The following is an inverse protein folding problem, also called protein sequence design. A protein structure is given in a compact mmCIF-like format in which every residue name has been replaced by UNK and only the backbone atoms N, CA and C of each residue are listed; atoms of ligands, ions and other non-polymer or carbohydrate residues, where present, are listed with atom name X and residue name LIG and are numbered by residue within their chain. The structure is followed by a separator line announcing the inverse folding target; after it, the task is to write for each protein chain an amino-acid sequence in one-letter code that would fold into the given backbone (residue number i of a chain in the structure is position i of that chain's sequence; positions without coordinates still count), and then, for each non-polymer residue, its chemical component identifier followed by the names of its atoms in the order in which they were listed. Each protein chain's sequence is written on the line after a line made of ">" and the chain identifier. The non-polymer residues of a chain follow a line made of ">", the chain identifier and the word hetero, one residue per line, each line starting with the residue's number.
data_IF_928885749810
#
_entry.id   IF_928885749810
#
_cell.length_a   1.000
_cell.length_b   1.000
_cell.length_c   1.000
_cell.angle_alpha   90.00
_cell.angle_beta   90.00
_cell.angle_gamma   90.00
#
_symmetry.space_group_name_H-M   'P 1'
#
loop_
_entity.id
_entity.type
_entity.pdbx_description
1 polymer ?
#
# COMPACT_ATOMS: atom_id res chain seq x y z
N UNK A 1 18.84 20.07 39.92
CA UNK A 1 17.99 19.96 38.61
C UNK A 1 16.79 20.17 38.53
N UNK A 2 16.40 21.23 37.86
CA UNK A 2 15.14 22.05 38.11
C UNK A 2 13.86 21.28 37.72
N UNK A 3 12.78 21.14 38.57
CA UNK A 3 12.06 19.99 37.93
C UNK A 3 11.44 20.31 36.95
N UNK A 4 11.12 21.30 36.13
CA UNK A 4 10.69 22.08 34.98
C UNK A 4 11.79 21.49 33.87
N UNK A 5 12.81 20.83 34.27
CA UNK A 5 14.03 20.76 32.96
C UNK A 5 13.49 19.05 33.38
N UNK A 6 13.41 18.36 34.48
CA UNK A 6 13.11 17.15 34.21
C UNK A 6 11.88 16.58 33.79
N UNK A 7 10.72 17.43 33.77
CA UNK A 7 9.49 17.38 32.96
C UNK A 7 9.84 17.53 31.47
N UNK A 8 10.29 18.28 30.79
CA UNK A 8 10.92 18.24 29.59
C UNK A 8 11.77 17.14 29.09
N UNK A 9 12.57 16.49 29.80
CA UNK A 9 13.34 14.98 29.20
C UNK A 9 12.47 14.04 29.30
N UNK A 10 11.70 14.30 30.58
CA UNK A 10 10.53 12.98 30.31
C UNK A 10 9.40 12.56 29.09
N UNK A 11 8.84 14.18 28.94
CA UNK A 11 8.21 14.57 27.78
C UNK A 11 8.51 14.10 26.44
N UNK A 12 9.71 14.69 26.40
CA UNK A 12 10.52 14.57 24.89
C UNK A 12 11.01 13.16 24.98
N UNK A 13 10.97 11.98 25.95
CA UNK A 13 11.60 10.86 26.10
C UNK A 13 9.81 10.06 25.69
N UNK A 14 9.20 10.48 26.54
CA UNK A 14 8.05 9.75 26.08
C UNK A 14 7.39 9.99 24.71
N UNK A 15 7.94 10.93 24.11
CA UNK A 15 7.21 11.44 22.71
C UNK A 15 7.71 10.45 21.92
N UNK A 16 9.05 10.51 21.72
CA UNK A 16 10.29 8.94 21.25
C UNK A 16 9.59 7.97 21.78
N UNK A 17 9.21 7.42 22.39
CA UNK A 17 8.58 6.56 22.96
C UNK A 17 7.44 6.09 21.80
N UNK A 18 7.08 6.92 21.23
CA UNK A 18 5.30 6.78 20.47
C UNK A 18 6.20 6.22 18.96
N UNK A 19 6.65 4.82 19.12
CA UNK A 19 6.20 3.95 18.29
C UNK A 19 5.38 3.78 18.09
N UNK A 20 4.25 4.41 16.73
CA UNK A 20 3.00 3.67 16.16
C UNK A 20 4.11 2.69 15.76
N UNK A 21 3.36 1.57 15.94
CA UNK A 21 3.47 0.23 15.26
C UNK A 21 3.01 0.73 13.64
N UNK A 22 3.72 0.54 12.71
CA UNK A 22 3.72 0.68 11.35
C UNK A 22 3.18 -0.44 10.69
N UNK A 23 2.43 -0.43 10.32
CA UNK A 23 1.92 -1.78 9.83
C UNK A 23 2.86 -2.86 9.06
N UNK A 24 3.29 -3.51 9.41
CA UNK A 24 4.71 -4.51 8.66
C UNK A 24 4.51 -4.79 7.77
N UNK A 25 3.33 -5.12 6.56
CA UNK A 25 3.31 -4.90 5.03
C UNK A 25 2.00 -4.11 5.10
N UNK A 26 2.14 -3.33 3.99
CA UNK A 26 0.93 -2.07 3.68
C UNK A 26 1.61 -2.19 1.81
N UNK A 27 -0.05 -1.55 1.59
CA UNK A 27 -0.36 -1.19 0.29
C UNK A 27 0.21 0.03 0.09
N UNK A 28 1.59 0.05 -0.97
CA UNK A 28 2.77 1.25 -1.33
C UNK A 28 2.06 1.42 -2.07
N UNK A 29 2.00 1.04 -3.71
CA UNK A 29 1.72 1.79 -4.80
C UNK A 29 0.75 1.04 -5.71
N UNK A 30 -0.11 2.10 -6.41
CA UNK A 30 -1.61 1.49 -7.12
C UNK A 30 -1.55 2.32 -8.62
N UNK A 31 -1.73 1.41 -9.51
CA UNK A 31 -1.56 1.97 -10.98
C UNK A 31 -3.15 1.58 -10.94
N UNK A 32 -3.98 2.76 -11.29
CA UNK A 32 -5.44 2.97 -11.09
C UNK A 32 -5.72 3.00 -13.00
N UNK A 33 -4.97 3.28 -13.55
CA UNK A 33 -5.42 4.01 -14.91
C UNK A 33 -4.17 3.89 -15.63
N UNK A 34 -3.42 2.92 -16.47
CA UNK A 34 -1.97 2.69 -16.86
C UNK A 34 -2.10 3.21 -18.43
N UNK A 35 -1.49 3.33 -18.99
CA UNK A 35 -1.34 3.90 -20.69
C UNK A 35 -2.68 2.73 -21.37
N UNK A 36 -3.31 2.84 -22.14
CA UNK A 36 -3.53 1.64 -22.78
C UNK A 36 -4.95 2.00 -23.92
N UNK A 37 -4.80 0.52 -24.85
CA UNK A 37 -6.19 0.57 -25.27
C UNK A 37 -7.45 0.37 -24.06
N UNK A 38 -8.36 0.71 -24.21
CA UNK A 38 -9.23 0.45 -23.30
C UNK A 38 -10.11 -0.69 -23.88
N UNK A 39 -10.05 -0.27 -25.79
CA UNK A 39 -10.83 -1.56 -26.33
C UNK A 39 -9.83 -3.30 -26.19
N UNK A 40 -8.66 -3.02 -25.56
CA UNK A 40 -8.04 -4.28 -25.61
C UNK A 40 -7.65 -4.72 -24.04
N UNK A 41 -8.99 -3.67 -23.36
CA UNK A 41 -8.49 -4.57 -21.84
C UNK A 41 -7.08 -3.92 -21.13
N UNK A 42 -6.40 -2.89 -21.82
CA UNK A 42 -5.33 -2.96 -21.35
C UNK A 42 -3.58 -3.68 -21.20
N UNK A 43 -3.91 -4.79 -22.21
CA UNK A 43 -3.55 -6.01 -22.28
C UNK A 43 -1.91 -6.09 -22.03
N UNK A 44 -1.21 -4.20 -22.02
CA UNK A 44 -0.13 -4.28 -22.48
C UNK A 44 0.39 -3.75 -21.20
N UNK A 45 0.10 -2.82 -20.77
CA UNK A 45 0.23 -2.08 -19.63
C UNK A 45 -1.19 -2.18 -18.83
N UNK A 46 -0.88 -3.42 -17.51
CA UNK A 46 -2.41 -3.48 -16.32
C UNK A 46 -1.88 -2.71 -15.22
N UNK A 47 -3.35 -2.78 -15.14
CA UNK A 47 -3.50 -2.11 -13.62
C UNK A 47 -2.01 -3.00 -13.01
N UNK A 48 -2.25 -2.24 -11.90
CA UNK A 48 -1.16 -3.72 -10.48
C UNK A 48 -0.99 -2.72 -9.45
N UNK A 49 -0.65 -3.38 -8.15
CA UNK A 49 -0.85 -3.09 -7.05
C UNK A 49 0.79 -3.79 -6.51
N UNK A 50 1.21 -2.64 -5.59
CA UNK A 50 2.92 -3.00 -5.15
C UNK A 50 2.53 -3.27 -3.54
N UNK A 51 2.75 -4.13 -2.77
CA UNK A 51 2.90 -4.40 -1.54
C UNK A 51 4.73 -3.91 -0.67
N UNK A 52 4.73 -3.33 0.30
CA UNK A 52 5.94 -3.49 0.96
C UNK A 52 6.35 -3.90 2.31
N UNK A 53 7.02 -4.64 2.27
CA UNK A 53 7.66 -4.66 4.04
C UNK A 53 8.26 -3.84 4.77
N UNK A 54 7.81 -3.20 5.80
CA UNK A 54 8.21 -1.96 6.66
C UNK A 54 9.45 -2.85 7.62
N UNK A 55 9.39 -3.86 7.61
CA UNK A 55 10.14 -4.57 8.32
C UNK A 55 11.52 -5.26 8.12
N UNK A 56 12.62 -5.29 8.95
CA UNK A 56 13.84 -6.06 8.95
C UNK A 56 13.88 -7.23 8.36
N UNK A 57 12.68 -8.05 8.71
CA UNK A 57 12.71 -9.38 8.44
C UNK A 57 11.99 -9.85 7.68
N UNK A 58 11.81 -11.34 6.62
CA UNK A 58 11.25 -11.10 5.62
C UNK A 58 9.17 -11.79 6.14
N UNK A 59 8.62 -10.92 5.48
CA UNK A 59 7.13 -10.85 5.37
C UNK A 59 6.56 -12.46 4.66
N UNK A 60 6.18 -13.05 5.62
CA UNK A 60 4.79 -14.03 5.08
C UNK A 60 3.66 -13.81 4.99
N UNK A 61 3.56 -13.94 3.32
CA UNK A 61 2.09 -12.79 3.08
C UNK A 61 1.08 -14.56 2.12
N UNK A 62 1.65 -15.39 2.05
CA UNK A 62 0.91 -16.37 1.69
C UNK A 62 -0.77 -16.75 1.91
N UNK A 63 -1.32 -16.88 1.36
CA UNK A 63 -2.41 -17.21 1.68
C UNK A 63 -3.46 -15.69 2.51
N UNK A 64 -2.73 -14.50 2.08
CA UNK A 64 -3.31 -13.03 1.79
C UNK A 64 -4.29 -12.61 0.96
N UNK A 65 -4.89 -11.56 0.89
CA UNK A 65 -5.94 -11.03 0.02
C UNK A 65 -6.24 -9.93 0.00
N UNK A 66 -5.97 -9.41 -1.46
CA UNK A 66 -5.89 -8.12 -2.07
C UNK A 66 -8.02 -8.07 -2.44
N UNK A 67 -8.38 -7.02 -1.99
CA UNK A 67 -10.00 -6.96 -2.17
C UNK A 67 -10.34 -5.38 -2.41
N UNK A 68 -10.62 -5.61 -3.86
CA UNK A 68 -11.10 -4.22 -4.51
C UNK A 68 -12.44 -3.89 -3.90
N UNK A 69 -12.87 -2.15 -3.58
CA UNK A 69 -14.35 -1.98 -3.23
C UNK A 69 -14.80 -0.43 -4.18
N UNK A 70 -15.21 0.10 -4.65
CA UNK A 70 -16.52 -1.15 -5.19
C UNK A 70 -16.60 -1.76 -5.96
N UNK A 71 -16.90 -3.12 -6.15
CA UNK A 71 -17.12 -4.17 -7.19
C UNK A 71 -16.69 -5.24 -6.74
N UNK A 72 -15.73 -5.25 -5.31
CA UNK A 72 -15.87 -6.37 -4.61
C UNK A 72 -14.78 -7.98 -5.26
N UNK A 73 -14.25 -7.51 -6.07
CA UNK A 73 -12.71 -8.33 -6.80
C UNK A 73 -12.29 -8.83 -5.42
N UNK A 74 -11.44 -9.55 -5.35
CA UNK A 74 -10.51 -9.90 -4.95
C UNK A 74 -9.32 -10.85 -5.31
N UNK A 75 -8.19 -10.88 -5.20
CA UNK A 75 -6.96 -11.37 -5.27
C UNK A 75 -6.34 -11.92 -4.47
N UNK A 76 -6.19 -13.34 -4.24
CA UNK A 76 -5.70 -14.16 -3.61
C UNK A 76 -3.83 -14.80 -3.75
N UNK A 77 -3.06 -13.71 -2.69
CA UNK A 77 -1.53 -14.02 -2.83
C UNK A 77 -1.26 -15.81 -2.63
N UNK A 78 -0.61 -15.92 -3.34
CA UNK A 78 -0.24 -17.62 -3.37
C UNK A 78 0.30 -18.01 -2.27
N UNK A 79 -0.18 -19.43 -2.31
CA UNK A 79 1.07 -19.92 -0.59
C UNK A 79 2.00 -19.74 -0.91
N UNK A 80 3.07 -19.34 0.17
CA UNK A 80 4.15 -19.44 0.15
C UNK A 80 4.77 -18.38 -0.20
N UNK A 81 4.24 -17.40 -1.08
CA UNK A 81 5.02 -16.11 -1.03
C UNK A 81 5.09 -15.18 -0.02
N UNK A 82 6.13 -14.25 -0.19
CA UNK A 82 7.00 -13.88 0.87
C UNK A 82 7.44 -12.97 0.20
N UNK A 83 7.48 -11.18 1.52
CA UNK A 83 8.25 -9.78 0.37
C UNK A 83 9.75 -10.24 1.55
N UNK A 84 10.71 -10.00 1.00
CA UNK A 84 11.65 -9.65 1.76
C UNK A 84 12.05 -8.14 2.62
N UNK A 85 13.14 -7.96 4.05
CA UNK A 85 13.28 -7.20 4.26
C UNK A 85 12.92 -5.76 3.65
N UNK A 86 12.58 -4.60 3.53
CA UNK A 86 12.41 -3.41 3.06
C UNK A 86 12.39 -3.66 1.71
N UNK A 87 11.31 -4.58 0.88
CA UNK A 87 11.16 -4.91 -0.03
C UNK A 87 9.91 -5.06 -0.76
N UNK A 88 9.41 -5.27 -1.84
CA UNK A 88 8.07 -5.08 -2.81
C UNK A 88 7.79 -6.10 -2.41
N UNK A 89 6.34 -5.95 -3.32
CA UNK A 89 5.85 -7.50 -4.10
C UNK A 89 4.61 -7.24 -5.04
N UNK A 90 4.85 -7.26 -6.40
CA UNK A 90 3.19 -7.02 -6.98
C UNK A 90 2.76 -8.03 -7.46
N UNK A 91 1.68 -7.32 -7.21
CA UNK A 91 0.24 -7.90 -7.85
C UNK A 91 -0.39 -7.26 -9.08
N UNK A 92 -0.59 -8.19 -9.96
CA UNK A 92 -1.32 -7.66 -11.23
C UNK A 92 -3.04 -8.87 -11.52
N UNK A 93 -3.84 -7.87 -11.74
CA UNK A 93 -4.97 -8.46 -11.76
C UNK A 93 -5.34 -8.53 -13.25
N UNK A 94 -6.47 -9.00 -14.07
CA UNK A 94 -6.34 -9.22 -15.27
C UNK A 94 -6.95 -7.29 -15.37
N UNK A 95 -6.98 -6.89 -16.65
CA UNK A 95 -7.41 -6.10 -16.88
C UNK A 95 -8.44 -5.23 -17.15
N UNK A 96 -8.90 -4.00 -16.25
CA UNK A 96 -9.79 -3.61 -15.60
C UNK A 96 -10.52 -4.03 -14.34
N UNK A 97 -9.27 -4.51 -13.60
CA UNK A 97 -10.13 -5.31 -12.31
C UNK A 97 -10.21 -4.02 -11.50
N UNK A 98 -9.48 -2.74 -11.91
CA UNK A 98 -9.78 -1.84 -10.66
C UNK A 98 -10.48 -0.60 -11.63
N UNK A 99 -11.48 0.39 -10.73
CA UNK A 99 -11.70 1.46 -11.66
C UNK A 99 -11.20 2.65 -11.34
N UNK A 100 -11.15 3.65 -12.12
CA UNK A 100 -10.20 4.71 -12.29
C UNK A 100 -10.68 5.89 -11.38
N UNK A 101 -12.12 5.46 -10.44
CA UNK A 101 -12.30 6.77 -9.29
C UNK A 101 -12.81 5.85 -8.21
N UNK A 102 -12.69 6.71 -7.33
CA UNK A 102 -13.08 6.20 -5.80
C UNK A 102 -12.84 4.96 -5.16
N UNK A 103 -11.69 4.08 -5.54
CA UNK A 103 -11.55 2.69 -5.24
C UNK A 103 -10.96 2.39 -4.27
N UNK A 104 -11.02 1.54 -3.64
CA UNK A 104 -10.49 1.54 -1.93
C UNK A 104 -9.92 0.01 -2.39
N UNK A 105 -8.99 -0.22 -1.75
CA UNK A 105 -7.90 -1.60 -1.74
C UNK A 105 -8.17 -1.93 -0.42
N UNK A 106 -8.11 -3.52 0.26
CA UNK A 106 -8.30 -3.79 1.67
C UNK A 106 -7.26 -4.76 1.53
N UNK A 107 -5.99 -4.98 2.20
CA UNK A 107 -5.49 -5.94 2.22
C UNK A 107 -5.87 -7.05 3.17
N UNK A 108 -5.96 -8.17 3.56
CA UNK A 108 -5.77 -8.84 4.70
C UNK A 108 -5.19 -10.18 4.94
N UNK A 109 -5.13 -10.52 5.87
CA UNK A 109 -4.25 -11.24 6.48
C UNK A 109 -4.64 -12.97 5.93
N UNK A 110 -4.03 -13.56 6.15
CA UNK A 110 -4.57 -15.38 6.03
C UNK A 110 -5.87 -15.68 6.69
N UNK A 111 -5.99 -15.04 7.93
CA UNK A 111 -7.13 -15.33 9.33
C UNK A 111 -8.38 -14.24 8.92
N UNK A 112 -8.01 -13.76 7.74
CA UNK A 112 -9.14 -12.17 7.66
C UNK A 112 -9.15 -11.16 8.00
N UNK A 113 -8.23 -10.66 8.82
CA UNK A 113 -8.30 -9.49 9.63
C UNK A 113 -7.55 -8.95 8.67
N UNK A 114 -7.75 -7.77 8.67
CA UNK A 114 -7.27 -6.50 7.89
C UNK A 114 -5.93 -5.87 8.49
N UNK A 115 -5.00 -6.24 7.15
CA UNK A 115 -3.83 -5.43 7.10
C UNK A 115 -3.35 -4.21 7.06
N UNK A 116 -4.05 -3.60 6.00
CA UNK A 116 -3.81 -2.42 5.46
C UNK A 116 -5.12 -1.90 4.45
N UNK A 117 -5.19 -0.50 4.27
CA UNK A 117 -6.38 -0.05 3.09
C UNK A 117 -6.09 1.07 2.70
N UNK A 118 -6.22 1.70 1.80
CA UNK A 118 -6.42 2.84 1.05
C UNK A 118 -7.18 3.49 1.65
N UNK A 119 -6.61 4.99 1.55
CA UNK A 119 -7.76 5.91 1.05
C UNK A 119 -8.51 5.58 -0.26
N UNK A 120 -9.92 5.99 -0.71
CA UNK A 120 -10.49 6.00 -1.82
C UNK A 120 -9.76 6.89 -2.86
N UNK A 121 -8.95 5.99 -3.83
CA UNK A 121 -8.19 6.62 -4.97
C UNK A 121 -8.87 7.05 -6.08
N UNK A 122 -8.45 7.85 -6.78
CA UNK A 122 -8.59 8.01 -8.04
C UNK A 122 -8.13 8.71 -9.06
N UNK A 123 -7.84 8.23 -10.55
CA UNK A 123 -7.17 8.14 -11.20
C UNK A 123 -7.52 8.42 -12.68
N UNK A 124 -8.09 9.54 -13.26
CA UNK A 124 -8.49 9.28 -14.99
C UNK A 124 -7.53 9.99 -15.68
N UNK A 125 -6.36 9.66 -15.45
CA UNK A 125 -5.41 9.76 -16.87
C UNK A 125 -5.00 8.49 -17.04
N UNK A 126 -4.66 8.15 -17.93
CA UNK A 126 -4.26 7.20 -19.14
C UNK A 126 -2.37 7.44 -19.43
N UNK A 127 -2.12 7.21 -18.49
CA UNK A 127 -0.51 8.03 -17.88
C UNK A 127 -0.27 6.92 -17.35
N UNK A 128 1.40 7.21 -17.30
CA UNK A 128 2.09 6.42 -16.30
C UNK A 128 2.39 6.71 -14.78
N UNK A 129 1.46 7.57 -14.78
CA UNK A 129 1.13 8.17 -12.77
C UNK A 129 0.08 7.13 -11.93
N UNK A 130 0.94 6.76 -10.84
CA UNK A 130 0.87 6.09 -9.86
C UNK A 130 0.10 6.64 -8.37
N UNK A 131 -0.74 5.88 -7.80
CA UNK A 131 -0.58 6.14 -6.27
C UNK A 131 0.17 5.53 -5.59
N UNK A 132 0.89 6.80 -4.95
CA UNK A 132 2.18 6.10 -3.72
C UNK A 132 2.11 6.54 -2.64
N UNK A 133 3.05 5.77 -1.28
CA UNK A 133 3.01 6.10 -0.46
C UNK A 133 4.58 6.87 -0.52
N UNK A 134 4.41 8.29 0.07
CA UNK A 134 5.58 9.02 0.08
C UNK A 134 6.57 9.20 1.47
N UNK A 135 7.39 8.85 2.00
CA UNK A 135 8.73 7.73 1.41
C UNK A 135 7.63 6.63 1.25
N UNK A 136 8.13 5.59 0.93
CA UNK A 136 7.46 4.06 1.21
C UNK A 136 7.37 3.22 2.12
N UNK A 137 6.12 2.64 2.63
CA UNK A 137 6.14 2.10 3.69
C UNK A 137 5.27 3.01 4.17
N UNK A 138 5.26 4.32 4.49
CA UNK A 138 4.95 5.37 5.07
C UNK A 138 3.27 5.12 5.31
N UNK A 139 3.28 4.91 6.74
CA UNK A 139 1.78 4.55 7.15
C UNK A 139 1.59 4.89 8.27
N UNK A 140 0.75 6.35 8.02
CA UNK A 140 -0.09 7.26 9.21
C UNK A 140 -1.59 7.05 9.18
N UNK A 141 -2.40 5.91 8.73
CA UNK A 141 -3.85 5.73 8.52
C UNK A 141 -4.06 7.36 7.39
N UNK A 142 -4.00 7.77 6.88
CA UNK A 142 -3.79 9.42 6.05
C UNK A 142 -3.55 9.28 5.32
N UNK A 143 -4.80 10.00 3.98
CA UNK A 143 -4.52 10.54 2.82
C UNK A 143 -3.57 11.29 2.40
N UNK A 144 -2.54 12.10 3.40
CA UNK A 144 -1.44 12.84 3.49
C UNK A 144 -0.50 12.06 2.97
N UNK A 145 -0.45 10.62 3.36
CA UNK A 145 0.80 9.49 3.09
C UNK A 145 0.60 9.32 1.46
N UNK A 146 -0.52 9.37 1.09
CA UNK A 146 -0.82 9.52 -0.61
C UNK A 146 -0.07 10.27 -1.68
N UNK A 147 0.60 10.12 -2.73
CA UNK A 147 0.45 11.46 -3.76
C UNK A 147 0.46 10.47 -5.37
N UNK A 148 -0.18 11.12 -5.59
CA UNK A 148 -0.21 11.04 -7.91
C UNK A 148 1.46 11.19 -7.87
N UNK A 149 2.20 10.66 -8.49
CA UNK A 149 3.46 10.97 -9.46
C UNK A 149 3.69 9.66 -10.28
N UNK A 150 4.80 10.11 -11.18
CA UNK A 150 4.92 8.82 -12.07
C UNK A 150 5.58 7.80 -11.24
N UNK A 151 4.91 6.20 -11.90
CA UNK A 151 5.44 5.15 -11.43
C UNK A 151 6.60 4.72 -11.40
N UNK A 152 7.12 4.04 -10.12
CA UNK A 152 8.59 3.33 -9.43
C UNK A 152 7.95 1.91 -9.32
N UNK A 153 6.91 1.15 -9.86
CA UNK A 153 7.04 -0.38 -9.84
C UNK A 153 8.29 -1.11 -9.60
N UNK A 154 8.48 -1.82 -8.85
CA UNK A 154 8.90 -2.55 -7.96
C UNK A 154 10.52 -1.70 -7.55
N UNK A 155 10.55 -0.94 -7.82
CA UNK A 155 11.30 0.09 -6.81
C UNK A 155 11.45 0.85 -5.71
#
# INVERSE_FOLDING_TARGET
>A
MNSKIRLLYILAALLALLNFAQAAVVINEVELNPPGDENLRKSTFVEWVELYNNETEAAFIGNWTLTAQPGNLTLAIPPGAAIPPLDHYLLTGSGGWLSDGNQTLILRRADGSEADRTPPLTDTRDDDLSWRRYPDGRDTDSASDWQLMYSSQGF
#
